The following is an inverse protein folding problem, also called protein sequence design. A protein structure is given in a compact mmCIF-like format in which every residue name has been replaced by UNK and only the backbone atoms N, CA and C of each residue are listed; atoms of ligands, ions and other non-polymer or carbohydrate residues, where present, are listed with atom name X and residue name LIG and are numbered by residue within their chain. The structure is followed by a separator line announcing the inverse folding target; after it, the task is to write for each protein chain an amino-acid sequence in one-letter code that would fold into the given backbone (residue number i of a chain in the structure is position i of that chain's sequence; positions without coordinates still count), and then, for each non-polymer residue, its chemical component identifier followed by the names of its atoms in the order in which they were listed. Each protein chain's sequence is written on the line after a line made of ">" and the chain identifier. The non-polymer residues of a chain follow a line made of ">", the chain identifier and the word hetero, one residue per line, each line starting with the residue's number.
data_IF_213286409271
#
_entry.id   IF_213286409271
#
_cell.length_a   1.000
_cell.length_b   1.000
_cell.length_c   1.000
_cell.angle_alpha   90.00
_cell.angle_beta   90.00
_cell.angle_gamma   90.00
#
_symmetry.space_group_name_H-M   'P 1'
#
loop_
_entity.id
_entity.type
_entity.pdbx_description
1 polymer ?
#
# COMPACT_ATOMS: atom_id res chain seq x y z
N UNK A 1 -5.58 -12.41 11.78
CA UNK A 1 -5.10 -11.46 10.47
C UNK A 1 -6.79 -11.53 10.08
N UNK A 2 -7.44 -10.66 10.18
CA UNK A 2 -8.10 -9.74 9.27
C UNK A 2 -7.68 -10.15 8.36
N UNK A 3 -9.45 -10.02 6.90
CA UNK A 3 -8.81 -9.95 5.72
C UNK A 3 -7.93 -8.39 4.96
N UNK A 4 -7.94 -8.76 4.69
CA UNK A 4 -6.54 -6.93 4.02
C UNK A 4 -7.26 -6.88 2.73
N UNK A 5 -6.59 -5.70 2.91
CA UNK A 5 -7.38 -5.20 1.31
C UNK A 5 -5.71 -4.59 0.51
N UNK A 6 -5.67 -5.62 -0.64
CA UNK A 6 -4.93 -4.83 -1.07
C UNK A 6 -5.01 -4.19 -2.56
N UNK A 7 -4.10 -2.98 -2.77
CA UNK A 7 -4.23 -2.38 -3.58
C UNK A 7 -3.09 -2.75 -4.81
N UNK A 8 -3.99 -3.10 -5.86
CA UNK A 8 -2.99 -3.36 -7.26
C UNK A 8 -1.96 -2.55 -7.34
N UNK A 9 -0.62 -3.26 -7.91
CA UNK A 9 0.17 -2.28 -8.63
C UNK A 9 0.56 -3.09 -9.74
N UNK A 10 2.41 -3.17 -9.77
CA UNK A 10 2.68 -3.87 -10.73
C UNK A 10 2.79 -5.03 -10.42
N UNK A 11 3.11 -6.41 -11.47
CA UNK A 11 2.52 -8.07 -11.10
C UNK A 11 3.39 -8.41 -9.54
N UNK A 12 4.56 -7.98 -9.82
CA UNK A 12 5.42 -8.35 -8.46
C UNK A 12 5.17 -7.93 -7.28
N UNK A 13 5.34 -6.49 -7.10
CA UNK A 13 5.09 -5.56 -6.10
C UNK A 13 3.40 -6.17 -5.70
N UNK A 14 2.47 -6.21 -6.39
CA UNK A 14 1.13 -7.22 -5.66
C UNK A 14 1.46 -8.27 -4.90
N UNK A 15 1.94 -9.06 -6.05
CA UNK A 15 2.42 -10.65 -4.94
C UNK A 15 3.32 -10.32 -3.94
N UNK A 16 3.63 -9.11 -3.57
CA UNK A 16 4.75 -9.21 -2.24
C UNK A 16 3.52 -8.96 -1.66
N UNK A 17 2.11 -8.04 -1.89
CA UNK A 17 1.76 -7.20 -0.63
C UNK A 17 0.81 -8.26 -0.42
N UNK A 18 0.31 -9.54 -1.32
CA UNK A 18 -0.31 -10.68 -0.96
C UNK A 18 0.67 -12.00 -0.44
N UNK A 19 1.88 -11.43 -0.75
CA UNK A 19 2.48 -12.28 0.40
C UNK A 19 2.69 -11.73 1.48
N UNK A 20 2.37 -10.67 2.09
CA UNK A 20 2.40 -10.10 3.52
C UNK A 20 0.74 -10.27 4.26
N UNK A 21 0.09 -11.03 3.26
CA UNK A 21 -1.04 -11.08 3.89
C UNK A 21 -1.73 -12.45 3.96
N UNK A 22 -2.46 -13.05 5.59
CA UNK A 22 -3.01 -14.33 5.34
C UNK A 22 -3.74 -14.42 4.09
N UNK A 23 -5.31 -13.18 4.35
CA UNK A 23 -6.57 -13.63 3.76
C UNK A 23 -6.47 -12.17 3.19
N UNK A 24 -6.58 -12.13 1.26
CA UNK A 24 -6.95 -10.72 1.28
C UNK A 24 -7.81 -10.50 -0.18
N UNK A 25 -7.76 -8.92 -0.19
CA UNK A 25 -8.64 -9.32 -1.66
C UNK A 25 -8.05 -8.47 -2.16
N UNK A 26 -7.78 -8.21 -3.30
CA UNK A 26 -6.83 -7.52 -4.15
C UNK A 26 -7.91 -6.42 -5.30
N UNK A 27 -7.74 -5.29 -4.85
CA UNK A 27 -8.15 -4.19 -5.89
C UNK A 27 -7.51 -3.55 -6.89
N UNK A 28 -8.21 -2.84 -7.82
CA UNK A 28 -7.53 -1.89 -8.75
C UNK A 28 -8.28 -0.82 -8.41
N UNK A 29 -7.68 0.61 -8.78
CA UNK A 29 -8.29 1.86 -8.48
C UNK A 29 -7.43 2.89 -8.07
N UNK A 30 -7.34 4.05 -8.46
CA UNK A 30 -6.77 5.32 -8.22
C UNK A 30 -7.08 5.85 -7.60
N UNK A 31 -8.96 5.63 -7.06
CA UNK A 31 -9.89 6.95 -5.87
C UNK A 31 -9.70 6.10 -4.82
N UNK A 32 -8.65 7.21 -3.87
CA UNK A 32 -8.98 6.56 -2.66
C UNK A 32 -10.43 6.36 -1.88
N UNK A 33 -11.54 6.93 -2.42
CA UNK A 33 -12.84 7.28 -1.96
C UNK A 33 -13.03 5.63 -1.85
N UNK A 34 -13.16 5.75 -3.35
CA UNK A 34 -13.71 4.00 -3.70
C UNK A 34 -13.48 2.44 -2.92
N UNK A 35 -11.72 2.86 -2.70
CA UNK A 35 -10.97 1.97 -1.83
C UNK A 35 -10.83 1.81 -0.66
N UNK A 36 -11.40 3.05 -0.11
CA UNK A 36 -11.97 3.46 1.83
C UNK A 36 -13.08 2.76 1.76
N UNK A 37 -14.31 3.36 1.02
CA UNK A 37 -15.01 2.24 1.30
C UNK A 37 -15.34 1.26 0.84
N UNK A 38 -14.89 0.62 -0.03
CA UNK A 38 -14.87 -0.80 -0.32
C UNK A 38 -13.97 -1.71 1.15
N UNK A 39 -12.90 -0.77 1.51
CA UNK A 39 -12.46 -1.56 2.31
C UNK A 39 -13.42 -1.50 4.17
N UNK A 40 -13.89 -0.54 4.07
CA UNK A 40 -15.17 -0.37 5.25
C UNK A 40 -16.35 -1.04 4.91
N UNK A 41 -16.94 -1.22 4.16
CA UNK A 41 -18.23 -2.15 3.33
C UNK A 41 -17.70 -4.27 3.61
N UNK A 42 -16.74 -3.94 3.59
CA UNK A 42 -15.88 -5.57 3.10
C UNK A 42 -15.53 -5.68 4.77
N UNK A 43 -15.14 -5.05 5.51
CA UNK A 43 -14.87 -5.30 7.10
C UNK A 43 -12.74 -5.37 7.10
N UNK A 44 -12.52 -5.38 6.37
CA UNK A 44 -11.22 -4.92 6.06
C UNK A 44 -10.19 -4.79 7.25
N UNK A 45 -9.54 -5.79 7.57
CA UNK A 45 -9.07 -4.90 8.97
C UNK A 45 -7.75 -4.56 8.63
N UNK A 46 -6.96 -4.27 7.35
CA UNK A 46 -5.85 -3.41 7.31
C UNK A 46 -5.81 -2.99 5.46
N UNK A 47 -5.00 -2.14 4.85
CA UNK A 47 -4.99 -1.70 3.73
C UNK A 47 -3.75 -1.81 3.28
N UNK A 48 -2.95 -2.55 2.43
CA UNK A 48 -1.78 -2.90 1.90
C UNK A 48 -1.86 -1.87 0.68
N UNK A 49 -0.62 -1.14 1.06
CA UNK A 49 0.10 -0.55 -0.49
C UNK A 49 1.23 -0.76 -0.69
N UNK A 50 1.56 -0.52 -2.26
CA UNK A 50 3.51 -0.54 -2.62
C UNK A 50 3.87 1.24 -1.93
N UNK A 51 5.23 0.39 -1.68
CA UNK A 51 5.67 1.51 -1.10
C UNK A 51 6.45 2.47 -1.91
N UNK A 52 6.16 3.07 -2.96
CA UNK A 52 7.09 3.46 -4.13
C UNK A 52 6.04 5.16 -3.77
N UNK A 53 6.57 6.14 -4.51
CA UNK A 53 6.31 7.30 -4.63
C UNK A 53 4.41 7.40 -4.48
N UNK A 54 3.80 6.76 -5.97
CA UNK A 54 2.45 6.69 -5.86
C UNK A 54 1.80 6.22 -5.08
N UNK A 55 2.21 4.87 -4.87
CA UNK A 55 1.51 3.92 -3.69
C UNK A 55 1.46 4.73 -2.39
N UNK A 56 2.83 5.45 -1.93
CA UNK A 56 2.58 6.07 -0.92
C UNK A 56 1.27 7.23 -1.06
N UNK A 57 1.63 7.70 -2.02
CA UNK A 57 0.88 9.36 -1.82
C UNK A 57 -0.73 8.69 -2.27
N UNK A 58 -1.39 7.59 -2.71
CA UNK A 58 -2.41 6.90 -2.94
C UNK A 58 -2.98 6.41 -1.29
N UNK A 59 -2.06 6.20 -0.85
CA UNK A 59 -2.38 5.24 0.60
C UNK A 59 -2.87 6.47 1.47
N UNK A 60 -1.90 7.46 1.99
CA UNK A 60 -2.25 8.76 2.25
C UNK A 60 -3.90 9.32 2.37
N UNK A 61 -4.27 9.64 1.14
CA UNK A 61 -5.47 9.87 1.11
C UNK A 61 -6.40 8.72 1.25
N UNK A 62 -6.07 7.77 0.81
CA UNK A 62 -6.72 6.20 2.01
C UNK A 62 -7.03 6.24 3.46
N UNK A 63 -5.86 6.29 4.01
CA UNK A 63 -5.88 6.95 5.24
C UNK A 63 -6.62 7.80 5.95
N UNK A 64 -6.58 9.05 5.10
CA UNK A 64 -7.44 10.35 5.54
C UNK A 64 -9.04 9.83 5.10
N UNK A 65 -9.51 9.51 4.19
CA UNK A 65 -10.41 8.84 3.80
C UNK A 65 -11.29 7.69 5.02
N UNK A 66 -10.51 7.35 5.50
CA UNK A 66 -10.86 6.72 7.00
C UNK A 66 -10.66 6.73 7.66
N UNK A 67 -10.35 8.10 8.11
CA UNK A 67 -9.86 8.60 9.47
C UNK A 67 -8.91 8.23 10.08
N UNK A 68 -7.71 7.74 9.71
CA UNK A 68 -7.19 6.19 10.17
C UNK A 68 -5.39 6.58 10.25
N UNK A 69 -4.60 6.34 10.01
CA UNK A 69 -2.89 6.53 9.48
C UNK A 69 -2.55 5.30 9.21
N UNK A 70 -1.25 6.29 8.25
CA UNK A 70 -0.69 4.99 7.62
C UNK A 70 0.78 4.89 7.47
N UNK A 71 1.39 3.82 7.69
CA UNK A 71 2.66 3.75 8.26
C UNK A 71 3.74 3.35 6.96
N UNK A 72 4.68 4.39 6.23
CA UNK A 72 5.39 3.96 5.13
C UNK A 72 6.53 3.08 5.62
N UNK A 73 7.10 2.71 4.23
CA UNK A 73 8.70 2.05 4.07
C UNK A 73 8.53 0.60 5.31
N UNK A 74 7.28 -0.05 5.79
CA UNK A 74 7.25 -1.28 6.36
C UNK A 74 8.32 -2.21 5.44
N UNK A 75 8.88 -3.26 6.22
CA UNK A 75 9.95 -4.23 5.70
C UNK A 75 8.69 -5.95 5.68
N UNK A 76 8.12 -5.40 6.88
CA UNK A 76 7.07 -6.71 7.49
C UNK A 76 5.94 -6.27 8.16
N UNK A 77 5.30 -7.07 8.44
CA UNK A 77 3.59 -6.82 9.45
C UNK A 77 3.49 -8.16 9.73
N UNK A 78 2.96 -8.03 11.20
CA UNK A 78 2.73 -9.23 11.61
C UNK A 78 1.32 -9.30 11.66
N UNK A 79 0.94 -10.39 12.56
CA UNK A 79 -0.43 -10.60 12.14
C UNK A 79 -1.35 -9.55 12.85
N UNK A 80 -0.93 -8.76 13.43
CA UNK A 80 -1.48 -7.74 14.46
C UNK A 80 -1.44 -6.13 14.01
N UNK A 81 -1.08 -6.80 12.75
CA UNK A 81 -0.94 -5.36 12.10
C UNK A 81 0.29 -4.35 12.23
N UNK A 82 1.22 -5.02 13.26
CA UNK A 82 2.53 -4.14 13.74
C UNK A 82 3.10 -4.27 12.62
N UNK A 83 3.75 -3.21 11.67
CA UNK A 83 5.03 -3.07 11.41
C UNK A 83 6.35 -2.48 11.48
N UNK A 84 7.13 -3.43 11.18
CA UNK A 84 8.82 -3.27 11.66
C UNK A 84 9.25 -2.17 10.02
N UNK A 85 9.92 -1.34 10.46
CA UNK A 85 10.69 -0.64 9.50
C UNK A 85 11.75 -0.38 10.04
N UNK A 86 12.79 0.36 8.96
CA UNK A 86 14.41 0.71 9.45
C UNK A 86 14.57 2.19 9.27
N UNK A 87 14.59 2.84 10.09
CA UNK A 87 14.78 4.09 10.30
C UNK A 87 16.48 4.86 10.20
N UNK A 88 16.28 5.90 9.61
CA UNK A 88 18.10 6.44 10.05
C UNK A 88 19.01 5.73 9.11
N UNK A 89 18.64 5.37 8.01
CA UNK A 89 19.66 4.51 7.11
C UNK A 89 20.10 3.13 7.32
N UNK A 90 19.16 2.35 8.00
CA UNK A 90 18.99 1.23 8.63
C UNK A 90 19.81 1.37 9.91
N UNK A 91 20.04 2.10 10.75
CA UNK A 91 20.56 2.20 12.34
C UNK A 91 19.69 1.68 13.14
N UNK A 92 18.46 1.73 13.03
CA UNK A 92 17.36 1.96 14.06
C UNK A 92 16.33 0.46 13.32
N UNK A 93 16.03 -0.14 14.24
CA UNK A 93 14.20 -0.85 13.90
C UNK A 93 13.41 -0.48 14.81
N UNK A 94 12.22 -0.10 13.66
CA UNK A 94 10.75 0.35 14.91
C UNK A 94 9.38 -0.63 14.40
N UNK A 95 8.95 -0.49 15.18
CA UNK A 95 7.89 -1.08 15.06
C UNK A 95 6.85 0.34 15.69
N UNK A 96 5.86 -0.21 14.62
CA UNK A 96 4.62 0.81 14.69
C UNK A 96 3.46 0.35 14.74
N UNK A 97 2.53 0.89 14.82
CA UNK A 97 1.26 0.51 14.99
C UNK A 97 0.14 1.62 14.92
N UNK A 98 -0.87 1.77 13.97
CA UNK A 98 -1.83 2.49 13.52
C UNK A 98 -3.20 2.17 14.84
N UNK A 99 -3.43 3.03 15.76
CA UNK A 99 -4.15 2.85 16.94
C UNK A 99 -5.63 3.03 15.94
N UNK A 100 -5.84 3.34 15.17
CA UNK A 100 -7.29 4.26 15.19
C UNK A 100 -7.65 4.12 13.80
N UNK A 101 -9.01 3.07 13.77
CA UNK A 101 -9.48 3.04 12.48
C UNK A 101 -8.79 2.05 11.51
N UNK A 102 -8.90 1.27 10.22
CA UNK A 102 -8.33 0.54 9.60
C UNK A 102 -7.12 1.24 9.17
N UNK A 103 -5.86 0.19 9.43
CA UNK A 103 -4.60 0.81 9.16
C UNK A 103 -4.31 0.55 7.83
N UNK A 104 -3.32 2.12 7.26
CA UNK A 104 -2.68 1.64 5.87
C UNK A 104 -0.80 1.56 5.79
N UNK A 105 -1.19 0.62 5.55
CA UNK A 105 0.84 0.08 5.47
C UNK A 105 1.06 0.29 4.30
N UNK A 106 2.14 0.99 3.55
CA UNK A 106 2.91 0.86 2.84
C UNK A 106 3.87 0.17 2.68
N UNK A 107 4.23 -1.12 2.34
CA UNK A 107 5.20 -2.00 1.92
C UNK A 107 6.74 -1.94 0.91
N UNK A 108 7.63 -1.31 1.52
CA UNK A 108 8.94 -1.28 0.86
C UNK A 108 9.05 -2.84 -0.30
N UNK A 109 9.08 -2.33 -1.55
CA UNK A 109 9.62 -3.52 -2.32
C UNK A 109 10.70 -4.28 -1.85
N UNK A 110 10.77 -5.35 -3.15
CA UNK A 110 11.93 -6.38 -2.04
C UNK A 110 12.32 -6.53 -0.49
N UNK A 111 11.04 -6.36 -0.05
CA UNK A 111 11.30 -6.82 1.26
C UNK A 111 10.14 -8.26 1.74
N UNK A 112 9.52 -8.62 1.10
CA UNK A 112 8.34 -9.55 1.64
C UNK A 112 8.32 -10.59 0.32
N UNK A 113 8.26 -12.10 0.10
CA UNK A 113 8.66 -13.05 -0.42
C UNK A 113 6.68 -13.23 -1.28
N UNK A 114 7.20 -12.73 -2.63
CA UNK A 114 6.00 -13.17 -3.29
C UNK A 114 4.95 -14.42 -3.33
N UNK A 115 3.96 -13.98 -3.32
CA UNK A 115 2.82 -15.07 -3.00
C UNK A 115 2.76 -15.99 -4.79
N UNK A 116 2.95 -17.34 -4.65
CA UNK A 116 3.07 -17.73 -6.20
C UNK A 116 2.18 -17.33 -7.06
N UNK A 117 0.37 -17.10 -6.28
CA UNK A 117 -0.82 -17.14 -6.65
C UNK A 117 -1.21 -15.36 -6.39
N UNK A 118 -2.06 -14.71 -7.20
CA UNK A 118 -2.38 -13.26 -6.33
C UNK A 118 -3.90 -13.52 -7.07
N UNK A 119 -5.04 -13.20 -6.20
CA UNK A 119 -6.66 -13.00 -6.42
C UNK A 119 -6.45 -12.51 -7.33
N UNK A 120 -7.65 -12.49 -8.16
CA UNK A 120 -8.01 -11.51 -9.70
C UNK A 120 -8.46 -10.08 -8.64
N UNK A 121 -7.95 -9.28 -9.45
CA UNK A 121 -8.02 -7.80 -8.71
C UNK A 121 -9.92 -7.26 -8.92
N UNK A 122 -10.47 -6.57 -8.38
CA UNK A 122 -11.67 -6.24 -8.00
C UNK A 122 -11.44 -4.59 -9.05
N UNK A 123 -12.11 -4.24 -9.98
CA UNK A 123 -12.14 -2.92 -10.37
C UNK A 123 -13.46 -2.14 -9.88
N UNK A 124 -12.68 -0.85 -9.15
CA UNK A 124 -13.22 0.06 -8.39
C UNK A 124 -13.34 0.97 -9.13
N UNK A 125 -14.34 2.19 -9.31
CA UNK A 125 -14.59 3.15 -10.20
C UNK A 125 -14.68 4.31 -9.12
N UNK A 126 -14.20 5.76 -8.97
CA UNK A 126 -14.47 6.47 -8.66
C UNK A 126 -13.74 7.95 -8.97
N UNK A 127 -14.12 9.16 -8.34
CA UNK A 127 -13.71 10.10 -8.87
C UNK A 127 -13.52 10.77 -7.34
N UNK A 128 -12.44 11.07 -6.41
CA UNK A 128 -11.18 12.02 -5.58
C UNK A 128 -11.88 13.50 -5.65
N UNK A 129 -12.21 14.03 -6.61
CA UNK A 129 -12.27 15.29 -6.85
C UNK A 129 -10.56 15.94 -6.16
N UNK A 130 -9.38 15.51 -7.24
CA UNK A 130 -8.14 15.42 -6.62
C UNK A 130 -7.83 17.21 -7.13
N UNK A 131 -6.96 17.60 -5.70
CA UNK A 131 -6.76 19.18 -6.39
C UNK A 131 -5.47 19.05 -6.93
N UNK A 132 -4.60 18.16 -7.20
CA UNK A 132 -3.66 18.00 -7.80
C UNK A 132 -3.35 16.96 -8.63
N UNK A 133 -3.17 17.25 -10.38
CA UNK A 133 -3.26 16.60 -11.42
C UNK A 133 -2.04 16.18 -12.11
N UNK A 134 -1.58 15.03 -12.66
CA UNK A 134 -0.35 15.16 -13.28
C UNK A 134 -0.62 15.52 -14.85
N UNK A 135 0.20 16.44 -15.11
CA UNK A 135 -0.20 17.24 -16.56
C UNK A 135 0.28 16.49 -17.50
N UNK A 136 1.70 15.91 -17.09
CA UNK A 136 2.38 15.15 -18.22
C UNK A 136 3.61 14.42 -16.94
N UNK A 137 3.89 13.06 -17.70
CA UNK A 137 5.22 12.34 -17.27
C UNK A 137 5.67 11.97 -18.36
N UNK A 138 7.16 11.72 -18.41
CA UNK A 138 8.11 11.45 -19.56
C UNK A 138 9.45 10.56 -18.66
N UNK A 139 9.80 9.32 -19.00
CA UNK A 139 10.70 8.83 -18.94
C UNK A 139 11.95 9.39 -18.99
N UNK A 140 13.03 9.50 -18.33
CA UNK A 140 14.14 9.99 -18.01
C UNK A 140 15.07 9.66 -19.03
N UNK A 141 15.81 10.07 -20.41
CA UNK A 141 16.98 9.13 -20.61
C UNK A 141 17.74 8.63 -19.81
N UNK A 142 18.35 7.64 -20.21
CA UNK A 142 19.11 6.72 -19.15
C UNK A 142 20.65 7.31 -19.78
N UNK A 143 20.74 7.99 -18.75
CA UNK A 143 22.48 9.05 -19.26
C UNK A 143 23.34 7.93 -18.72
N UNK A 144 24.19 7.97 -18.88
CA UNK A 144 25.53 7.21 -18.41
C UNK A 144 26.02 7.66 -16.71
N UNK A 145 25.76 6.71 -16.03
CA UNK A 145 26.06 6.80 -14.36
C UNK A 145 27.89 7.10 -14.20
N UNK A 146 27.92 7.89 -13.46
CA UNK A 146 28.71 7.93 -12.69
C UNK A 146 29.41 7.22 -11.69
N UNK A 147 30.59 6.43 -11.91
CA UNK A 147 30.82 5.45 -10.60
C UNK A 147 31.42 6.02 -9.98
#
# INVERSE_FOLDING_TARGET
>A
MSKVLIVADLPKTTAELVGAANDCVVVESKSAKAIAEYAKSNQCGAVFVAGTMDGKELGARIAVALESGIITDAISVDSNFVATKLDFGGSYTVKAKVNRGIPVIAIRPNSIEPASSVPEAVKLDGDDNSLVTIKSSKPKSKGARPE
#
